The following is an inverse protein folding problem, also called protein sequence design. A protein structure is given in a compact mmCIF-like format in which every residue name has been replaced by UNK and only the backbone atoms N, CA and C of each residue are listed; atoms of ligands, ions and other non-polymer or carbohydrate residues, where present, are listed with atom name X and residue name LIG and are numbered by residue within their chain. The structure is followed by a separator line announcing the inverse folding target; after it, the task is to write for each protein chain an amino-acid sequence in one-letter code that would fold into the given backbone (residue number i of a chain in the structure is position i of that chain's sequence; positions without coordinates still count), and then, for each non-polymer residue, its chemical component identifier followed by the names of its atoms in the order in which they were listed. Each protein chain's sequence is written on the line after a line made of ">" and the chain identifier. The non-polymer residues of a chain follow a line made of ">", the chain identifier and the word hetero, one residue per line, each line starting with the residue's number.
data_IF_926163615567
#
_entry.id   IF_926163615567
#
_cell.length_a   1.000
_cell.length_b   1.000
_cell.length_c   1.000
_cell.angle_alpha   90.00
_cell.angle_beta   90.00
_cell.angle_gamma   90.00
#
_symmetry.space_group_name_H-M   'P 1'
#
loop_
_entity.id
_entity.type
_entity.pdbx_description
1 polymer ?
#
# COMPACT_ATOMS: atom_id res chain seq x y z
N UNK A 1 -17.20 0.43 -11.12
CA UNK A 1 -16.32 -0.21 -11.01
C UNK A 1 -15.85 -0.88 -10.28
N UNK A 2 -15.93 -1.89 -9.96
CA UNK A 2 -15.37 -2.86 -8.77
C UNK A 2 -13.73 -2.90 -8.19
N UNK A 3 -13.39 -2.07 -7.40
CA UNK A 3 -12.17 -2.85 -7.13
C UNK A 3 -11.72 -4.07 -6.27
N UNK A 4 -10.67 -4.74 -5.96
CA UNK A 4 -10.61 -6.15 -5.51
C UNK A 4 -8.65 -5.68 -5.32
N UNK A 5 -8.55 -6.91 -4.06
CA UNK A 5 -7.19 -6.38 -3.58
C UNK A 5 -6.58 -7.52 -3.95
N UNK A 6 -5.40 -6.88 -4.76
CA UNK A 6 -4.15 -7.74 -5.36
C UNK A 6 -2.96 -8.23 -3.98
N UNK A 7 -2.77 -7.09 -3.29
CA UNK A 7 -1.93 -7.25 -2.30
C UNK A 7 -2.10 -6.73 -0.96
N UNK A 8 -1.70 -7.46 -0.12
CA UNK A 8 -1.56 -6.50 0.91
C UNK A 8 -0.42 -6.82 2.30
N UNK A 9 0.05 -5.90 2.78
CA UNK A 9 1.25 -6.01 3.74
C UNK A 9 0.89 -4.98 4.83
N UNK A 10 1.51 -5.95 6.09
CA UNK A 10 1.19 -5.30 7.39
C UNK A 10 2.47 -4.52 7.78
N UNK A 11 2.39 -3.77 8.21
CA UNK A 11 3.57 -2.39 8.70
C UNK A 11 3.51 -3.06 9.94
N UNK A 12 4.80 -3.43 10.67
CA UNK A 12 5.42 -3.46 11.76
C UNK A 12 5.65 -2.26 12.47
N UNK A 13 5.53 -1.72 13.62
CA UNK A 13 5.38 -0.58 14.46
C UNK A 13 4.94 0.13 14.45
N UNK A 14 4.92 1.29 15.43
CA UNK A 14 4.33 2.83 14.94
C UNK A 14 4.77 3.60 14.00
N UNK A 15 3.90 3.64 13.16
CA UNK A 15 4.94 5.33 12.27
C UNK A 15 4.06 6.79 12.70
N UNK A 16 5.39 7.25 12.97
CA UNK A 16 5.27 9.02 13.70
C UNK A 16 4.95 9.72 12.16
N UNK A 17 5.17 11.17 11.88
CA UNK A 17 5.48 12.12 10.97
C UNK A 17 6.42 11.64 10.27
N UNK A 18 7.81 11.73 11.15
CA UNK A 18 9.01 11.47 9.86
C UNK A 18 9.22 10.29 9.26
N UNK A 19 8.26 9.41 10.17
CA UNK A 19 8.22 7.88 9.45
C UNK A 19 7.36 7.75 8.38
N UNK A 20 6.37 8.51 8.26
CA UNK A 20 5.21 8.54 7.39
C UNK A 20 5.35 9.29 6.22
N UNK A 21 6.77 10.23 6.50
CA UNK A 21 7.36 11.07 5.16
C UNK A 21 8.36 10.56 4.69
N UNK A 22 8.72 9.30 5.40
CA UNK A 22 9.80 8.06 4.64
C UNK A 22 9.27 7.43 3.99
N UNK A 23 8.45 6.51 4.38
CA UNK A 23 7.49 5.29 3.73
C UNK A 23 6.72 6.34 2.41
N UNK A 24 6.30 7.33 2.45
CA UNK A 24 5.55 8.18 1.37
C UNK A 24 6.78 8.12 0.47
N UNK A 25 7.99 8.59 0.83
CA UNK A 25 9.14 9.07 -0.26
C UNK A 25 9.72 7.86 -0.77
N UNK A 26 9.72 6.64 0.19
CA UNK A 26 10.82 5.48 -0.51
C UNK A 26 9.65 4.18 -1.50
N UNK A 27 8.01 4.74 -1.07
CA UNK A 27 7.13 4.07 -1.79
C UNK A 27 6.50 4.98 -3.02
N UNK A 28 7.32 6.18 -3.05
CA UNK A 28 6.53 7.39 -4.06
C UNK A 28 5.60 7.71 -4.07
N UNK A 29 4.82 7.89 -2.98
CA UNK A 29 3.68 8.02 -3.29
C UNK A 29 3.15 9.68 -2.60
N UNK A 30 1.74 9.64 -3.04
CA UNK A 30 1.38 11.23 -3.34
C UNK A 30 0.90 11.37 -1.92
N UNK A 31 1.10 12.38 -1.28
CA UNK A 31 0.75 12.43 0.31
C UNK A 31 -1.11 12.68 0.15
N UNK A 32 -1.30 11.73 1.10
CA UNK A 32 -3.11 12.18 1.44
C UNK A 32 -2.92 11.71 3.24
N UNK A 33 -4.07 12.49 3.40
CA UNK A 33 -4.48 12.06 5.08
C UNK A 33 -3.33 12.68 6.37
N UNK A 34 -3.86 13.27 7.13
CA UNK A 34 -2.45 13.87 8.22
C UNK A 34 -3.00 13.03 9.44
N UNK A 35 -1.78 12.56 9.94
CA UNK A 35 -1.73 11.73 11.35
C UNK A 35 -2.41 11.99 12.46
N UNK A 36 -2.49 13.53 12.57
CA UNK A 36 -2.99 14.30 14.00
C UNK A 36 -4.74 14.29 13.68
N UNK A 37 -5.10 13.49 12.25
CA UNK A 37 -6.81 13.35 12.29
C UNK A 37 -7.07 11.94 12.67
N UNK A 38 -8.13 11.66 13.52
CA UNK A 38 -8.05 11.04 13.91
C UNK A 38 -9.20 9.77 13.11
N UNK A 39 -9.51 10.33 12.28
CA UNK A 39 -10.69 9.78 11.21
C UNK A 39 -9.92 9.63 9.76
N UNK A 40 -8.53 10.02 9.59
CA UNK A 40 -8.09 9.92 8.53
C UNK A 40 -7.55 8.32 8.40
N UNK A 41 -7.95 7.46 7.46
CA UNK A 41 -7.19 5.79 7.27
C UNK A 41 -6.58 6.07 6.34
N UNK A 42 -6.37 6.90 5.38
CA UNK A 42 -5.50 6.51 4.36
C UNK A 42 -4.10 8.32 3.93
N UNK A 43 -3.15 7.33 4.19
CA UNK A 43 -1.75 8.45 4.72
C UNK A 43 -0.81 8.35 3.23
N UNK A 44 -1.83 7.75 2.05
CA UNK A 44 -0.88 7.96 0.84
C UNK A 44 -0.68 6.98 -0.07
N UNK A 45 -0.97 7.44 -1.32
CA UNK A 45 -1.14 6.83 -2.38
C UNK A 45 -0.61 7.08 -3.71
N UNK A 46 -0.59 6.10 -4.95
CA UNK A 46 0.69 5.99 -6.08
C UNK A 46 -0.39 5.26 -7.07
N UNK A 47 -0.60 5.22 -7.86
CA UNK A 47 -1.23 4.60 -9.32
C UNK A 47 -0.18 3.98 -10.22
N UNK A 48 -0.73 2.82 -10.85
CA UNK A 48 0.30 1.96 -11.34
C UNK A 48 -0.66 2.03 -12.81
N UNK A 49 -0.74 2.77 -13.88
CA UNK A 49 -1.61 2.46 -14.57
C UNK A 49 -1.09 1.38 -15.87
N UNK A 50 -2.14 0.76 -16.24
CA UNK A 50 -2.29 -0.36 -16.85
C UNK A 50 -3.21 -0.11 -18.36
N UNK A 51 -3.11 -1.11 -19.30
CA UNK A 51 -3.86 -0.83 -20.76
C UNK A 51 -5.27 -0.42 -20.42
N UNK A 52 -5.61 0.59 -21.14
CA UNK A 52 -6.83 0.90 -21.28
C UNK A 52 -7.20 1.76 -19.85
N UNK A 53 -8.30 1.92 -19.42
CA UNK A 53 -8.71 2.77 -18.36
C UNK A 53 -8.61 2.05 -16.81
N UNK A 54 -7.88 0.91 -17.05
CA UNK A 54 -7.34 -0.21 -16.01
C UNK A 54 -6.35 -0.05 -15.11
N UNK A 55 -6.11 0.05 -13.97
CA UNK A 55 -5.01 0.43 -12.87
C UNK A 55 -4.98 -0.27 -11.70
N UNK A 56 -3.84 -0.23 -11.10
CA UNK A 56 -3.90 -0.58 -9.49
C UNK A 56 -3.14 0.74 -8.84
N UNK A 57 -4.02 0.54 -7.69
CA UNK A 57 -3.78 1.70 -6.67
C UNK A 57 -3.20 0.89 -5.46
N UNK A 58 -1.60 1.61 -5.18
CA UNK A 58 -0.98 1.74 -4.33
C UNK A 58 -1.51 2.32 -2.99
N UNK A 59 -2.15 1.84 -1.54
CA UNK A 59 -2.14 3.06 -0.41
C UNK A 59 -2.01 2.05 0.72
N UNK A 60 -1.07 3.16 1.51
CA UNK A 60 -0.65 3.50 2.67
C UNK A 60 -2.01 3.69 3.89
N UNK A 61 -2.18 2.68 4.45
CA UNK A 61 -3.44 2.70 5.58
C UNK A 61 -3.08 2.80 6.77
N UNK A 62 -3.92 3.34 7.57
CA UNK A 62 -3.63 3.25 9.30
C UNK A 62 -5.20 2.60 9.54
N UNK A 63 -5.13 1.33 10.24
CA UNK A 63 -6.40 0.94 10.51
C UNK A 63 -6.70 1.72 12.05
N UNK A 64 -8.16 1.10 12.41
CA UNK A 64 -9.02 2.09 13.56
C UNK A 64 -8.14 1.34 14.65
N UNK A 65 -7.22 -0.04 15.00
CA UNK A 65 -6.64 -0.58 15.60
C UNK A 65 -5.01 0.04 15.86
N UNK A 66 -5.10 0.88 14.97
CA UNK A 66 -3.54 1.78 14.86
C UNK A 66 -2.71 1.00 13.97
N UNK A 67 -3.03 -0.36 13.52
CA UNK A 67 -1.37 -0.92 12.50
C UNK A 67 -1.85 -0.25 11.45
N UNK A 68 -1.02 -0.42 10.65
CA UNK A 68 -0.62 0.22 9.60
C UNK A 68 -0.35 -1.56 8.28
N UNK A 69 -0.57 -0.85 7.42
CA UNK A 69 -0.91 -1.88 6.09
C UNK A 69 -0.60 -0.82 4.49
N UNK A 70 0.23 -1.56 4.24
CA UNK A 70 -0.23 -1.00 2.18
C UNK A 70 -0.35 -2.43 1.74
N UNK A 71 -1.44 -1.60 1.04
CA UNK A 71 -2.60 -2.47 0.03
C UNK A 71 -2.55 -1.89 -0.98
N UNK A 72 -2.21 -2.76 -2.18
CA UNK A 72 -2.44 -3.23 -3.56
C UNK A 72 -3.50 -3.26 -4.19
N UNK A 73 -4.69 -1.96 -4.48
CA UNK A 73 -6.20 -2.24 -5.33
C UNK A 73 -6.13 -2.37 -6.64
N UNK A 74 -7.16 -3.31 -7.17
CA UNK A 74 -6.76 -3.29 -8.73
C UNK A 74 -8.25 -2.93 -9.17
N UNK A 75 -8.26 -2.26 -9.77
CA UNK A 75 -9.61 -1.90 -10.91
C UNK A 75 -10.12 -3.14 -11.59
N UNK A 76 -11.21 -3.79 -11.56
CA UNK A 76 -11.99 -5.07 -12.25
C UNK A 76 -11.14 -5.51 -13.58
N UNK A 77 -11.20 -6.61 -14.03
CA UNK A 77 -10.18 -6.96 -15.07
C UNK A 77 -8.60 -6.86 -14.83
N UNK A 78 -7.85 -6.21 -13.70
CA UNK A 78 -7.07 -5.99 -14.00
C UNK A 78 -6.08 -7.30 -13.70
N UNK A 79 -4.82 -7.93 -14.49
CA UNK A 79 -4.36 -8.94 -14.33
C UNK A 79 -3.07 -8.21 -13.79
N UNK A 80 -1.98 -9.45 -13.14
CA UNK A 80 -0.78 -9.30 -12.79
C UNK A 80 -0.39 -10.91 -12.95
N UNK A 81 0.51 -10.90 -13.42
CA UNK A 81 1.33 -12.19 -13.81
C UNK A 81 1.97 -12.44 -12.28
N UNK A 82 1.87 -13.90 -12.36
CA UNK A 82 3.22 -14.33 -11.09
C UNK A 82 4.27 -13.56 -10.59
N UNK A 83 4.66 -13.26 -11.73
CA UNK A 83 6.22 -12.59 -12.16
C UNK A 83 6.19 -10.95 -11.53
N UNK A 84 4.54 -10.59 -12.36
CA UNK A 84 4.62 -8.99 -11.48
C UNK A 84 4.43 -8.73 -10.68
N UNK A 85 3.39 -9.95 -10.09
CA UNK A 85 2.76 -9.64 -8.58
C UNK A 85 4.43 -9.72 -7.95
N UNK A 86 5.21 -11.06 -7.67
CA UNK A 86 6.58 -11.15 -7.47
C UNK A 86 7.62 -9.65 -7.47
N UNK A 87 7.41 -9.42 -8.36
CA UNK A 87 8.73 -8.24 -8.63
C UNK A 87 7.99 -7.07 -8.19
N UNK A 88 6.30 -6.29 -8.05
CA UNK A 88 6.05 -5.44 -7.07
C UNK A 88 6.04 -5.82 -5.55
N UNK A 89 5.74 -6.73 -5.20
CA UNK A 89 5.92 -7.86 -3.74
C UNK A 89 7.71 -7.14 -3.26
N UNK A 90 8.37 -7.55 -4.09
CA UNK A 90 9.53 -7.17 -3.63
C UNK A 90 10.37 -5.48 -4.05
N UNK A 91 9.55 -4.70 -4.42
CA UNK A 91 9.90 -3.40 -4.58
C UNK A 91 9.04 -2.75 -3.41
N UNK A 92 8.02 -2.93 -3.00
CA UNK A 92 7.26 -2.33 -2.11
C UNK A 92 8.04 -2.65 -0.62
N UNK A 93 8.10 -4.02 -0.30
CA UNK A 93 9.24 -4.32 1.11
C UNK A 93 10.77 -4.06 0.70
N UNK A 94 11.23 -3.93 -0.53
CA UNK A 94 12.22 -2.68 -0.44
C UNK A 94 12.25 -1.01 -0.03
N UNK A 95 11.34 -0.73 -0.24
CA UNK A 95 11.19 0.48 -0.57
C UNK A 95 10.37 0.78 1.15
N UNK A 96 9.61 -0.61 2.28
CA UNK A 96 8.98 -0.18 3.05
C UNK A 96 10.22 -0.38 4.69
N UNK A 97 11.04 -1.43 3.70
CA UNK A 97 12.80 -1.23 4.69
C UNK A 97 13.59 -0.13 4.34
N UNK A 98 13.41 0.21 3.13
CA UNK A 98 14.59 1.65 3.36
C UNK A 98 13.81 2.91 3.96
N UNK A 99 12.58 2.47 4.71
CA UNK A 99 11.93 3.66 5.40
C UNK A 99 12.11 3.26 6.87
N UNK A 100 12.91 2.42 7.07
CA UNK A 100 13.66 1.79 8.18
C UNK A 100 12.25 0.89 9.18
N UNK A 101 11.19 0.25 8.30
CA UNK A 101 10.36 -0.18 8.78
C UNK A 101 9.78 -1.87 8.13
N UNK A 102 9.76 -2.71 8.98
CA UNK A 102 9.48 -3.99 8.19
C UNK A 102 8.04 -4.59 8.13
N UNK A 103 7.76 -5.22 6.88
CA UNK A 103 6.47 -5.48 6.56
C UNK A 103 6.25 -7.18 6.30
N UNK A 104 5.09 -7.81 6.16
CA UNK A 104 4.86 -8.97 6.35
C UNK A 104 3.84 -9.04 4.77
N UNK A 105 3.94 -9.99 4.13
CA UNK A 105 2.72 -9.93 3.04
C UNK A 105 1.58 -10.86 3.60
N UNK A 106 0.49 -10.58 3.82
CA UNK A 106 -0.58 -11.47 4.98
C UNK A 106 -0.64 -12.43 3.35
N UNK A 107 -1.03 -13.48 3.91
CA UNK A 107 -1.14 -14.63 3.60
C UNK A 107 -2.62 -15.29 3.15
N UNK A 108 -3.78 -14.94 2.73
CA UNK A 108 -5.31 -15.15 3.45
C UNK A 108 -5.71 -14.67 2.11
N UNK A 109 -7.21 -15.28 1.88
CA UNK A 109 -8.08 -13.87 0.88
C UNK A 109 -8.53 -12.96 1.89
N UNK A 110 -8.16 -11.63 0.66
CA UNK A 110 -8.31 -10.33 1.18
C UNK A 110 -9.99 -10.36 0.81
N UNK A 111 -10.45 -10.18 1.93
CA UNK A 111 -12.42 -10.27 1.87
C UNK A 111 -12.51 -8.61 1.49
N UNK A 112 -12.91 -8.47 0.08
CA UNK A 112 -13.63 -7.23 -0.31
C UNK A 112 -14.88 -7.15 0.31
#
# INVERSE_FOLDING_TARGET
>A
MTMHDILVMDIRGDVDQSGLERLRTTLDLKKFGRLTDDWDQQFGYRRIARRGERYAKIVLFREFDGSWQLQVIGTEGIEFTPDERATLEADLMSGIRAAGYQATVRNGPVSG
#
